data_IF_122427019203
#
_entry.id   IF_122427019203
#
_cell.length_a   1.000
_cell.length_b   1.000
_cell.length_c   1.000
_cell.angle_alpha   90.00
_cell.angle_beta   90.00
_cell.angle_gamma   90.00
#
_symmetry.space_group_name_H-M   'P 1'
#
loop_
_entity.id
_entity.type
_entity.pdbx_description
1 polymer ?
#
# COMPACT_ATOMS: atom_id res chain seq x y z
N UNK A 1 11.92 -30.26 20.68
CA UNK A 1 10.61 -29.33 20.61
C UNK A 1 10.65 -29.54 18.85
N UNK A 2 10.56 -29.93 17.96
CA UNK A 2 10.43 -29.99 16.90
C UNK A 2 8.96 -29.41 16.19
N UNK A 3 7.95 -30.00 17.09
CA UNK A 3 6.19 -30.02 16.65
C UNK A 3 5.90 -28.70 16.43
N UNK A 4 6.07 -27.71 17.40
CA UNK A 4 5.51 -26.31 17.16
C UNK A 4 5.94 -25.83 16.26
N UNK A 5 7.09 -25.81 15.82
CA UNK A 5 7.63 -25.03 14.13
C UNK A 5 7.58 -25.76 13.01
N UNK A 6 7.06 -27.09 13.00
CA UNK A 6 6.09 -27.56 11.93
C UNK A 6 4.98 -26.79 11.27
N UNK A 7 4.01 -26.17 12.62
CA UNK A 7 2.82 -25.72 12.72
C UNK A 7 2.96 -24.44 11.76
N UNK A 8 3.93 -23.99 11.71
CA UNK A 8 4.39 -22.23 11.29
C UNK A 8 4.26 -22.39 9.83
N UNK A 9 4.47 -23.79 9.05
CA UNK A 9 4.49 -24.12 7.75
C UNK A 9 2.76 -23.86 7.34
N UNK A 10 1.97 -24.43 7.89
CA UNK A 10 0.59 -24.86 7.99
C UNK A 10 -0.05 -23.17 7.87
N UNK A 11 0.89 -22.27 8.22
CA UNK A 11 -0.32 -20.36 8.57
C UNK A 11 -0.77 -20.03 7.31
N UNK A 12 0.14 -20.57 5.99
CA UNK A 12 -0.21 -19.57 4.81
C UNK A 12 -1.38 -19.37 4.62
N UNK A 13 -2.86 -20.12 4.73
CA UNK A 13 -4.19 -20.00 4.84
C UNK A 13 -4.51 -18.69 5.80
N UNK A 14 -3.54 -19.13 6.88
CA UNK A 14 -3.87 -17.92 7.80
C UNK A 14 -3.28 -16.78 7.38
N UNK A 15 -2.20 -16.25 7.09
CA UNK A 15 -1.69 -15.32 6.59
C UNK A 15 -2.65 -14.35 5.70
N UNK A 16 -2.95 -15.49 4.54
CA UNK A 16 -4.34 -15.10 3.58
C UNK A 16 -5.30 -14.22 3.88
N UNK A 17 -5.70 -14.50 5.28
CA UNK A 17 -6.78 -14.32 6.04
C UNK A 17 -6.09 -12.67 6.75
N UNK A 18 -4.99 -12.72 7.45
CA UNK A 18 -4.57 -11.59 7.71
C UNK A 18 -4.83 -10.62 7.32
N UNK A 19 -3.91 -10.89 5.83
CA UNK A 19 -3.26 -9.73 4.99
C UNK A 19 -4.55 -9.36 4.01
N UNK A 20 -5.39 -10.03 4.40
CA UNK A 20 -6.46 -9.64 3.10
C UNK A 20 -7.31 -8.65 3.05
N UNK A 21 -7.62 -8.07 4.23
CA UNK A 21 -8.39 -6.83 4.99
C UNK A 21 -7.19 -6.16 5.49
N UNK A 22 -7.11 -5.12 5.41
CA UNK A 22 -6.45 -3.93 5.84
C UNK A 22 -7.00 -2.78 6.64
N UNK A 23 -7.22 -2.10 7.61
CA UNK A 23 -7.23 -1.35 8.25
C UNK A 23 -6.42 -0.19 8.34
N UNK A 24 -5.27 -0.22 7.97
CA UNK A 24 -4.39 0.64 7.98
C UNK A 24 -3.28 -0.09 6.72
N UNK A 25 -2.47 0.84 6.54
CA UNK A 25 -1.37 -0.01 5.36
C UNK A 25 0.18 0.27 6.24
N UNK A 26 -0.38 0.96 7.41
CA UNK A 26 0.30 0.96 8.84
C UNK A 26 1.29 -0.42 9.05
N UNK A 27 0.27 -1.79 8.94
CA UNK A 27 0.44 -2.98 9.38
C UNK A 27 1.72 -3.52 8.30
N UNK A 28 1.70 -2.74 7.03
CA UNK A 28 3.02 -3.28 6.10
C UNK A 28 4.08 -2.31 6.45
N UNK A 29 4.24 -1.12 7.41
CA UNK A 29 5.65 -0.29 7.50
C UNK A 29 5.96 -0.61 9.00
N UNK A 30 4.99 -1.36 9.26
CA UNK A 30 5.36 -2.31 10.94
C UNK A 30 5.99 -3.55 10.26
N UNK A 31 6.06 -4.61 9.61
CA UNK A 31 6.77 -5.23 8.86
C UNK A 31 8.36 -5.04 8.64
N UNK A 32 8.56 -2.95 8.12
CA UNK A 32 9.94 -3.02 7.88
C UNK A 32 10.92 -3.04 8.82
N UNK A 33 11.98 -3.31 8.77
CA UNK A 33 12.95 -3.26 9.67
C UNK A 33 12.94 -1.91 10.30
N UNK A 34 13.02 -1.46 11.71
CA UNK A 34 13.38 -0.27 12.31
C UNK A 34 14.51 0.44 11.95
N UNK A 35 15.22 0.36 11.50
CA UNK A 35 15.92 1.13 10.71
C UNK A 35 16.25 1.57 9.30
N UNK A 36 14.71 1.37 8.48
CA UNK A 36 14.23 1.85 7.36
C UNK A 36 14.03 2.96 7.20
N UNK A 37 12.92 3.42 8.63
CA UNK A 37 12.90 4.72 8.43
C UNK A 37 13.52 5.27 9.73
N UNK A 38 13.84 7.13 9.53
CA UNK A 38 13.31 7.79 11.21
C UNK A 38 12.60 8.50 11.05
N UNK A 39 12.31 8.99 12.25
CA UNK A 39 10.89 10.37 12.26
C UNK A 39 11.67 11.31 12.02
N UNK A 40 11.78 12.08 11.49
CA UNK A 40 12.98 13.61 11.16
C UNK A 40 11.31 14.58 11.22
N UNK A 41 11.43 15.33 12.32
CA UNK A 41 10.28 16.93 12.09
C UNK A 41 8.62 16.31 11.80
N UNK A 42 8.66 15.16 12.22
CA UNK A 42 7.40 14.30 12.48
C UNK A 42 7.15 13.64 11.45
N UNK A 43 8.18 13.57 10.34
CA UNK A 43 7.89 12.82 9.14
C UNK A 43 8.70 11.74 8.86
N UNK A 44 8.19 10.61 8.33
CA UNK A 44 9.19 9.41 8.05
C UNK A 44 9.57 10.00 6.78
N UNK A 45 11.32 9.68 6.91
CA UNK A 45 12.09 9.87 6.17
C UNK A 45 12.56 8.26 6.16
N UNK A 46 12.70 8.08 4.86
CA UNK A 46 13.69 6.46 4.36
C UNK A 46 15.67 6.76 4.68
N UNK A 47 16.00 6.58 5.24
CA UNK A 47 17.31 6.21 5.99
C UNK A 47 18.40 5.70 4.82
N UNK A 48 17.56 4.18 4.70
CA UNK A 48 18.53 3.12 3.74
C UNK A 48 17.17 2.61 2.67
N UNK A 49 18.06 2.35 1.40
CA UNK A 49 16.43 1.93 0.50
C UNK A 49 16.51 0.12 0.66
N UNK A 50 15.06 -0.12 0.39
CA UNK A 50 15.39 -1.68 0.67
C UNK A 50 16.00 -2.55 0.01
N UNK A 51 16.66 -3.62 1.13
CA UNK A 51 17.16 -4.69 0.45
C UNK A 51 16.09 -5.67 -0.66
N UNK A 52 16.69 -6.82 -1.41
CA UNK A 52 16.02 -7.49 -2.54
C UNK A 52 14.56 -8.00 -1.27
N UNK A 53 15.38 -8.50 -0.22
CA UNK A 53 14.50 -9.94 0.65
C UNK A 53 13.73 -9.31 1.18
N UNK A 54 13.38 -7.86 1.34
CA UNK A 54 12.68 -6.74 2.26
C UNK A 54 11.64 -6.58 1.24
N UNK A 55 12.03 -6.64 -0.16
CA UNK A 55 11.11 -5.98 -1.03
C UNK A 55 10.14 -7.90 -1.46
N UNK A 56 10.79 -9.01 -1.68
CA UNK A 56 9.93 -9.93 -1.34
C UNK A 56 9.19 -10.47 -0.64
N UNK A 57 9.17 -10.12 0.56
CA UNK A 57 8.69 -10.00 1.64
C UNK A 57 7.09 -8.95 1.64
N UNK A 58 7.66 -7.66 1.07
CA UNK A 58 6.62 -6.73 0.86
C UNK A 58 5.59 -7.21 -0.09
N UNK A 59 6.28 -7.72 -1.42
CA UNK A 59 5.67 -8.02 -2.48
C UNK A 59 4.81 -9.47 -1.81
N UNK A 60 4.99 -10.25 -1.09
CA UNK A 60 4.65 -11.54 -0.43
C UNK A 60 3.65 -11.35 0.34
N UNK A 61 3.28 -10.26 0.92
CA UNK A 61 2.20 -9.95 1.89
C UNK A 61 0.95 -9.00 1.19
N UNK A 62 1.33 -8.00 0.48
CA UNK A 62 0.54 -7.40 -0.30
C UNK A 62 -0.14 -7.47 -1.26
N UNK A 63 0.22 -9.01 -1.78
CA UNK A 63 -0.30 -9.98 -2.47
C UNK A 63 -1.31 -10.17 -2.41
N UNK A 64 -1.72 -10.43 -1.06
CA UNK A 64 -2.83 -10.90 -0.03
C UNK A 64 -3.91 -9.93 0.25
N UNK A 65 -3.49 -8.79 -0.13
CA UNK A 65 -4.33 -7.59 -0.06
C UNK A 65 -5.74 -7.57 -0.70
N UNK A 66 -6.49 -7.98 -0.49
CA UNK A 66 -7.63 -7.30 -1.28
C UNK A 66 -8.60 -6.25 -0.76
N UNK A 67 -8.81 -5.83 0.36
CA UNK A 67 -9.20 -4.61 1.31
C UNK A 67 -8.56 -3.56 1.96
N UNK A 68 -8.03 -2.66 1.30
CA UNK A 68 -7.48 -0.97 2.09
C UNK A 68 -8.99 -0.42 2.52
N UNK A 69 -8.78 -0.26 3.95
CA UNK A 69 -9.74 0.80 4.71
C UNK A 69 -8.69 1.97 5.44
N UNK A 70 -8.17 2.59 4.23
CA UNK A 70 -7.09 3.99 4.93
C UNK A 70 -7.80 4.67 5.66
N UNK A 71 -7.80 5.14 6.84
CA UNK A 71 -8.41 6.15 7.83
C UNK A 71 -7.05 7.65 7.73
N UNK A 72 -5.75 6.68 8.36
CA UNK A 72 -5.05 7.89 8.86
C UNK A 72 -3.67 8.31 7.58
N UNK A 73 -3.57 9.40 7.52
CA UNK A 73 -2.99 9.76 6.26
C UNK A 73 -0.88 9.12 6.46
N UNK A 74 -0.92 9.21 8.08
CA UNK A 74 0.95 8.70 7.95
C UNK A 74 1.65 8.33 7.32
N UNK A 75 0.92 6.24 7.29
CA UNK A 75 1.85 5.64 6.49
C UNK A 75 1.50 5.21 5.39
N UNK A 76 1.35 6.56 4.40
CA UNK A 76 0.76 6.44 2.80
C UNK A 76 2.18 7.16 2.48
N UNK A 77 2.66 8.19 3.30
CA UNK A 77 3.76 8.70 2.71
C UNK A 77 5.20 8.24 2.84
N UNK A 78 5.50 7.09 4.67
CA UNK A 78 6.35 5.82 4.29
C UNK A 78 6.65 5.17 2.91
N UNK A 79 5.08 4.76 2.97
CA UNK A 79 4.79 3.87 1.86
C UNK A 79 5.64 4.52 0.11
N UNK A 80 5.03 5.33 -0.22
CA UNK A 80 5.48 5.94 -1.17
C UNK A 80 7.01 6.78 -1.54
N UNK A 81 7.52 6.53 -0.49
CA UNK A 81 9.27 6.80 -0.33
C UNK A 81 9.56 5.50 -0.38
N UNK A 82 9.19 4.36 0.04
CA UNK A 82 9.71 3.32 -0.19
C UNK A 82 9.58 2.79 -1.69
N UNK A 83 8.65 3.30 -2.76
CA UNK A 83 8.16 2.94 -3.79
C UNK A 83 9.26 3.53 -4.80
N UNK A 84 9.47 4.97 -4.37
CA UNK A 84 10.41 5.95 -5.30
C UNK A 84 12.24 5.02 -5.11
N UNK A 85 12.60 4.04 -3.93
CA UNK A 85 13.55 4.48 -3.99
C UNK A 85 13.63 3.32 -4.87
N UNK A 86 13.16 1.58 -5.24
CA UNK A 86 13.30 1.44 -6.03
C UNK A 86 12.86 1.30 -7.63
N UNK A 87 13.88 1.16 -8.62
CA UNK A 87 13.58 1.11 -9.70
C UNK A 87 13.19 0.35 -10.79
N UNK A 88 13.55 -1.17 -9.74
CA UNK A 88 12.56 -2.27 -10.52
C UNK A 88 11.13 -2.85 -9.92
N UNK A 89 10.61 -1.62 -8.76
CA UNK A 89 9.58 -1.67 -8.48
C UNK A 89 8.09 -1.91 -8.95
N UNK A 90 7.51 -3.02 -8.89
CA UNK A 90 6.01 -3.82 -9.56
C UNK A 90 5.49 -2.58 -9.86
N UNK A 91 4.60 -2.36 -11.16
CA UNK A 91 4.12 -1.36 -11.67
C UNK A 91 2.30 -1.34 -10.48
N UNK A 92 2.46 -2.44 -9.92
CA UNK A 92 1.67 -1.73 -8.69
C UNK A 92 2.26 -2.77 -7.39
N UNK A 93 2.20 -2.58 -6.20
CA UNK A 93 2.74 -3.04 -4.82
C UNK A 93 1.05 -3.92 -4.35
N UNK A 94 -0.15 -3.63 -4.73
CA UNK A 94 -1.06 -4.36 -4.57
C UNK A 94 -2.18 -5.15 -5.69
N UNK A 95 -1.63 -6.28 -6.17
CA UNK A 95 -1.56 -6.55 -7.36
C UNK A 95 -3.42 -7.08 -7.47
N UNK A 96 -3.99 -7.33 -6.50
CA UNK A 96 -5.42 -8.33 -6.36
C UNK A 96 -5.95 -7.83 -5.23
N UNK A 97 -6.00 -6.25 -4.80
CA UNK A 97 -6.90 -4.91 -4.77
C UNK A 97 -7.77 -4.83 -5.42
N UNK A 98 -8.97 -4.88 -4.16
CA UNK A 98 -10.70 -4.84 -4.74
C UNK A 98 -11.03 -3.82 -4.39
N UNK A 99 -10.99 -3.67 -3.19
CA UNK A 99 -11.51 -2.63 -2.66
C UNK A 99 -10.53 -1.72 -1.68
N UNK A 100 -10.48 -0.33 -2.08
CA UNK A 100 -10.00 1.13 -1.49
C UNK A 100 -10.99 2.21 -1.02
N UNK A 101 -10.88 1.91 0.48
CA UNK A 101 -11.82 2.88 1.17
C UNK A 101 -10.77 4.31 1.54
N UNK A 102 -10.63 4.96 1.28
CA UNK A 102 -9.48 6.19 1.78
C UNK A 102 -10.09 7.78 1.86
N UNK A 103 -9.75 8.17 3.17
CA UNK A 103 -9.29 10.07 3.65
C UNK A 103 -8.36 10.04 2.85
N UNK A 104 -8.09 10.63 1.86
CA UNK A 104 -6.81 11.42 1.41
C UNK A 104 -6.50 12.56 1.48
N UNK A 105 -5.56 13.37 1.51
CA UNK A 105 -5.23 14.70 2.27
C UNK A 105 -4.73 14.99 0.75
N UNK A 106 -5.08 14.88 -0.51
CA UNK A 106 -4.77 15.22 -2.03
C UNK A 106 -3.01 15.59 -2.49
N UNK A 107 -2.14 15.45 -1.44
CA UNK A 107 -0.91 15.73 -1.55
C UNK A 107 -0.30 14.77 -2.87
N UNK A 108 0.92 14.87 -3.04
CA UNK A 108 2.35 14.51 -3.94
C UNK A 108 1.85 12.65 -3.66
N UNK A 109 2.32 12.26 -2.07
CA UNK A 109 2.25 11.26 -1.55
C UNK A 109 1.65 10.36 -1.88
N UNK A 110 0.12 10.86 -1.73
CA UNK A 110 -1.28 10.39 -1.76
C UNK A 110 -1.15 10.32 -3.71
N UNK A 111 -0.65 10.87 -4.36
CA UNK A 111 -1.16 10.53 -5.82
C UNK A 111 -0.34 9.52 -5.88
N UNK A 112 1.20 9.39 -5.26
CA UNK A 112 1.80 7.57 -5.71
C UNK A 112 0.99 7.05 -5.10
N UNK A 113 0.26 6.72 -3.52
CA UNK A 113 -0.09 5.99 -3.24
C UNK A 113 -1.19 5.09 -4.22
N UNK A 114 -2.17 6.45 -4.68
CA UNK A 114 -3.59 5.77 -5.56
C UNK A 114 -3.12 4.99 -6.36
N UNK A 115 -1.85 5.48 -7.13
CA UNK A 115 -1.31 4.49 -8.19
C UNK A 115 -0.74 3.28 -8.62
N UNK A 116 -0.17 3.18 -6.99
CA UNK A 116 -0.09 1.63 -6.42
C UNK A 116 -1.26 0.49 -6.49
N UNK A 117 -2.21 1.39 -6.12
CA UNK A 117 -3.85 0.76 -5.71
C UNK A 117 -4.37 0.85 -7.07
N UNK A 118 -4.61 1.79 -7.88
CA UNK A 118 -5.01 1.45 -9.13
C UNK A 118 -4.58 0.20 -10.10
N UNK A 119 -4.90 -0.97 -10.01
CA UNK A 119 -5.12 -2.09 -10.33
C UNK A 119 -6.14 -2.75 -11.50
N UNK A 120 -6.79 -3.63 -12.21
CA UNK A 120 -7.21 -3.91 -13.16
C UNK A 120 -8.11 -4.53 -11.82
N UNK A 121 -7.86 -5.40 -11.44
CA UNK A 121 -8.86 -5.98 -10.42
C UNK A 121 -9.56 -5.05 -9.38
N UNK A 122 -9.24 -3.88 -9.50
CA UNK A 122 -10.05 -2.91 -8.25
C UNK A 122 -11.32 -3.17 -8.75
N UNK A 123 -12.64 -3.23 -8.01
CA UNK A 123 -13.99 -3.20 -8.19
C UNK A 123 -14.52 -1.94 -7.43
N UNK A 124 -14.23 -1.49 -6.15
CA UNK A 124 -14.77 -0.67 -5.76
C UNK A 124 -13.26 0.81 -4.97
N UNK A 125 -13.89 2.18 -5.18
CA UNK A 125 -12.82 3.06 -4.93
C UNK A 125 -13.60 3.95 -4.04
N UNK A 126 -13.87 3.90 -2.75
CA UNK A 126 -14.14 5.25 -2.34
C UNK A 126 -13.28 6.62 -1.42
N UNK A 127 -13.04 7.29 -2.19
CA UNK A 127 -12.14 8.37 -2.12
C UNK A 127 -12.49 9.54 -1.52
N UNK A 128 -12.26 9.71 -0.39
CA UNK A 128 -12.94 11.14 0.38
C UNK A 128 -11.62 12.11 0.16
N UNK A 129 -11.39 13.54 -0.16
CA UNK A 129 -10.51 14.21 -0.53
C UNK A 129 -10.74 15.29 0.50
N UNK A 130 -9.96 15.39 1.75
CA UNK A 130 -10.17 16.41 2.51
C UNK A 130 -9.61 18.08 2.06
N UNK A 131 -8.46 17.80 1.24
CA UNK A 131 -7.86 19.69 1.41
C UNK A 131 -8.25 20.24 -0.20
N UNK A 132 -8.25 21.31 0.55
CA UNK A 132 -8.87 22.54 -0.17
C UNK A 132 -7.98 22.29 -1.79
N UNK A 133 -6.18 22.11 -1.21
CA UNK A 133 -5.48 22.30 -2.80
C UNK A 133 -4.94 20.89 -3.20
N UNK A 134 -5.67 20.20 -3.93
CA UNK A 134 -5.74 18.90 -4.35
C UNK A 134 -4.50 18.89 -5.23
N UNK A 135 -3.54 18.14 -5.06
CA UNK A 135 -2.37 18.27 -6.29
C UNK A 135 -3.24 18.18 -7.99
N UNK A 136 -2.17 18.53 -8.08
CA UNK A 136 -2.24 18.03 -10.15
C UNK A 136 -2.14 16.64 -10.44
N UNK A 137 -0.88 16.20 -9.70
CA UNK A 137 -0.54 14.76 -10.20
C UNK A 137 -1.63 13.99 -8.95
N UNK A 138 -2.38 14.09 -8.01
CA UNK A 138 -3.66 13.27 -7.81
C UNK A 138 -4.57 13.16 -8.93
N UNK A 139 -5.14 14.65 -9.19
CA UNK A 139 -5.97 14.52 -10.14
C UNK A 139 -6.10 13.50 -11.12
N UNK A 140 -4.55 13.83 -11.78
CA UNK A 140 -4.31 12.91 -13.00
C UNK A 140 -4.37 11.72 -12.93
N UNK A 141 -4.13 10.98 -11.99
CA UNK A 141 -3.86 9.23 -11.39
C UNK A 141 -5.86 9.58 -11.37
N UNK A 142 -6.65 10.39 -10.83
CA UNK A 142 -8.03 10.29 -10.77
C UNK A 142 -8.62 9.88 -12.09
N UNK A 143 -8.02 10.89 -13.24
CA UNK A 143 -8.30 10.85 -14.49
C UNK A 143 -7.92 9.31 -15.71
N UNK A 144 -6.85 9.21 -14.70
CA UNK A 144 -6.44 7.72 -15.39
C UNK A 144 -7.66 6.44 -14.92
N UNK A 145 -8.30 6.62 -14.23
CA UNK A 145 -9.29 5.57 -13.61
C UNK A 145 -9.92 4.46 -14.47
N UNK A 146 -10.13 5.51 -15.85
CA UNK A 146 -10.88 4.90 -16.84
C UNK A 146 -10.32 3.57 -17.54
N UNK A 147 -8.66 4.01 -17.67
CA UNK A 147 -7.94 2.85 -18.47
C UNK A 147 -7.10 1.89 -17.48
N UNK A 148 -6.85 2.63 -16.34
CA UNK A 148 -6.22 1.87 -15.35
C UNK A 148 -6.93 0.57 -14.64
N UNK A 149 -8.71 0.85 -14.18
CA UNK A 149 -9.65 -0.02 -13.31
C UNK A 149 -10.59 -0.98 -14.79
N UNK A 150 -10.41 -1.51 -15.55
CA UNK A 150 -11.70 -1.39 -16.32
C UNK A 150 -12.78 -2.51 -15.71
N UNK A 151 -12.73 -3.20 -14.56
CA UNK A 151 -13.57 -3.48 -13.67
C UNK A 151 -14.25 -2.98 -12.46
N UNK A 152 -13.60 -1.57 -12.80
CA UNK A 152 -14.37 -0.49 -11.40
C UNK A 152 -16.31 -0.44 -11.58
N UNK A 153 -16.94 -1.30 -10.49
CA UNK A 153 -18.12 -1.29 -10.29
C UNK A 153 -18.53 0.04 -9.47
N UNK A 154 -17.82 0.91 -8.47
CA UNK A 154 -18.36 1.85 -7.79
C UNK A 154 -17.12 2.80 -7.62
N UNK A 155 -17.77 4.16 -8.02
CA UNK A 155 -16.74 5.19 -7.19
C UNK A 155 -17.28 6.27 -6.59
#
# INVERSE_FOLDING_TARGET
>A
LPALASTCRIFDPALDVLWRNLSSVEALTRCMPGDLFTVEQGCMVLQKPPDDKMWDTLCKYTSRVRSIRQIYHTSIEALGSILLSCPLAPTSLFPNLRELTWHANGTRGAADFLRMALVPTLLILDVTVSSVSTSHAFLSVLSSLGTSCPHLQSL
#
